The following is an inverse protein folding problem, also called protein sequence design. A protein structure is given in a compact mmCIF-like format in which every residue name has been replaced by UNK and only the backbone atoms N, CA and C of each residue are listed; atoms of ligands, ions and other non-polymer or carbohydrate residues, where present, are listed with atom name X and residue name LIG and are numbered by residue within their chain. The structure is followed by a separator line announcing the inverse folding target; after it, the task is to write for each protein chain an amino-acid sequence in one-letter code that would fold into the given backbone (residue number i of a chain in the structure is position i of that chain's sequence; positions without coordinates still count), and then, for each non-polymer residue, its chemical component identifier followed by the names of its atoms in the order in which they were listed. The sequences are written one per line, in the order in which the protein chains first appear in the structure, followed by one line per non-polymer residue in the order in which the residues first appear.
data_IF_089068061741
#
_entry.id   IF_089068061741
#
_cell.length_a   1.000
_cell.length_b   1.000
_cell.length_c   1.000
_cell.angle_alpha   90.00
_cell.angle_beta   90.00
_cell.angle_gamma   90.00
#
_symmetry.space_group_name_H-M   'P 1'
#
loop_
_entity.id
_entity.type
_entity.pdbx_description
1 polymer ?
#
# COMPACT_ATOMS: atom_id res chain seq x y z
N UNK A 1 16.05 -19.04 -43.49
CA UNK A 1 17.43 -18.96 -42.75
C UNK A 1 17.44 -17.76 -41.90
N UNK A 2 17.22 -18.14 -40.60
CA UNK A 2 17.27 -17.19 -40.00
C UNK A 2 18.48 -16.00 -39.11
N UNK A 3 18.62 -14.92 -39.55
CA UNK A 3 19.47 -14.03 -38.47
C UNK A 3 18.86 -12.91 -38.00
N UNK A 4 18.19 -12.65 -37.53
CA UNK A 4 17.84 -11.71 -36.66
C UNK A 4 18.46 -11.81 -35.70
N UNK A 5 19.88 -10.71 -35.75
CA UNK A 5 20.41 -10.41 -34.58
C UNK A 5 20.08 -9.73 -33.49
N UNK A 6 20.06 -10.83 -32.40
CA UNK A 6 19.51 -10.68 -30.92
C UNK A 6 20.44 -9.55 -30.59
N UNK A 7 19.66 -8.17 -30.31
CA UNK A 7 20.35 -7.30 -29.65
C UNK A 7 20.04 -7.27 -27.85
N UNK A 8 21.20 -8.29 -27.35
CA UNK A 8 21.02 -8.07 -25.93
C UNK A 8 21.27 -6.54 -25.25
N UNK A 9 20.12 -5.66 -24.65
CA UNK A 9 20.61 -4.68 -24.40
C UNK A 9 21.53 -5.03 -22.40
N UNK A 10 22.50 -4.78 -22.22
CA UNK A 10 23.36 -4.76 -21.60
C UNK A 10 22.87 -3.51 -20.81
N UNK A 11 22.48 -3.33 -20.07
CA UNK A 11 22.39 -2.52 -18.95
C UNK A 11 22.59 -2.47 -17.06
N UNK A 12 23.53 -1.95 -16.74
CA UNK A 12 24.24 -2.06 -15.40
C UNK A 12 22.90 -1.35 -14.63
N UNK A 13 22.15 -2.43 -13.43
CA UNK A 13 21.20 -1.96 -12.89
C UNK A 13 21.86 -2.01 -10.95
N UNK A 14 22.64 -0.88 -11.09
CA UNK A 14 22.63 -0.74 -9.21
C UNK A 14 21.83 0.91 -9.19
N UNK A 15 20.36 0.64 -9.78
CA UNK A 15 19.68 1.29 -9.12
C UNK A 15 19.12 0.94 -7.88
N UNK A 16 19.02 0.71 -6.64
CA UNK A 16 17.79 1.09 -5.74
C UNK A 16 16.82 0.48 -6.19
N UNK A 17 16.36 -0.12 -7.11
CA UNK A 17 15.05 -0.29 -7.44
C UNK A 17 14.57 -1.22 -5.67
N UNK A 18 13.08 -0.35 -5.40
CA UNK A 18 12.40 -1.14 -5.31
C UNK A 18 12.02 -2.70 -6.11
N UNK A 19 12.35 -3.63 -4.78
CA UNK A 19 12.96 -4.78 -6.03
C UNK A 19 11.68 -5.45 -6.82
N UNK A 20 10.42 -5.16 -6.86
CA UNK A 20 9.40 -5.30 -7.23
C UNK A 20 9.08 -4.16 -8.01
N UNK A 21 8.20 -3.87 -9.22
CA UNK A 21 8.14 -2.97 -9.50
C UNK A 21 5.86 -2.81 -8.73
N UNK A 22 5.71 -4.10 -8.66
CA UNK A 22 4.14 -4.40 -7.33
C UNK A 22 4.45 -3.34 -6.15
N UNK A 23 5.49 -3.03 -5.62
CA UNK A 23 5.77 -2.60 -4.26
C UNK A 23 6.24 -0.88 -4.49
N UNK A 24 6.28 -0.19 -5.83
CA UNK A 24 6.00 1.28 -6.27
C UNK A 24 4.62 1.75 -5.67
N UNK A 25 3.61 0.59 -6.27
CA UNK A 25 2.19 1.18 -6.15
C UNK A 25 1.84 1.15 -4.67
N UNK A 26 2.15 0.36 -3.96
CA UNK A 26 2.31 0.05 -2.29
C UNK A 26 2.60 1.27 -2.14
N UNK A 27 4.01 1.68 -2.11
CA UNK A 27 4.77 2.75 -1.49
C UNK A 27 4.23 4.30 -1.85
N UNK A 28 3.41 4.56 -2.75
CA UNK A 28 3.04 5.20 -3.11
C UNK A 28 1.46 5.61 -2.28
N UNK A 29 1.12 4.48 -2.49
CA UNK A 29 -0.08 4.50 -0.93
C UNK A 29 0.13 4.55 -0.37
N UNK A 30 1.35 4.14 0.93
CA UNK A 30 1.96 4.18 2.33
C UNK A 30 1.90 5.70 2.19
N UNK A 31 2.54 6.26 1.06
CA UNK A 31 2.89 7.96 1.03
C UNK A 31 1.47 8.89 1.01
N UNK A 32 0.65 8.29 -0.09
CA UNK A 32 -0.71 9.29 -0.20
C UNK A 32 -1.85 9.03 1.67
N UNK A 33 -1.67 8.11 2.01
CA UNK A 33 -2.26 7.76 3.25
C UNK A 33 -1.73 8.22 4.26
N UNK A 34 -0.40 8.34 4.45
CA UNK A 34 0.17 9.17 5.92
C UNK A 34 -0.06 10.85 5.51
N UNK A 35 0.17 11.01 4.26
CA UNK A 35 -0.35 12.67 4.28
C UNK A 35 -1.87 13.06 4.12
N UNK A 36 -2.93 12.11 4.26
CA UNK A 36 -4.06 11.87 4.21
C UNK A 36 -4.72 11.91 5.75
N UNK A 37 -3.58 10.69 6.64
CA UNK A 37 -3.80 10.93 8.16
C UNK A 37 -3.42 12.26 8.89
N UNK A 38 -2.11 12.89 7.86
CA UNK A 38 -1.25 14.07 8.88
C UNK A 38 -2.45 15.10 8.36
N UNK A 39 -2.87 15.33 7.55
CA UNK A 39 -3.98 16.10 7.02
C UNK A 39 -5.28 16.09 7.86
N UNK A 40 -5.52 15.13 8.39
CA UNK A 40 -7.55 14.72 9.26
C UNK A 40 -6.89 14.64 11.17
N UNK A 41 -5.55 15.23 11.26
CA UNK A 41 -5.30 15.35 12.96
C UNK A 41 -4.40 16.85 12.91
N UNK A 42 -4.97 17.68 13.92
CA UNK A 42 -4.90 19.23 13.80
C UNK A 42 -3.74 19.58 14.49
N UNK A 43 -2.94 18.52 15.00
CA UNK A 43 -1.78 18.29 15.28
C UNK A 43 -0.62 17.99 14.14
N UNK A 44 -0.80 17.16 12.95
CA UNK A 44 -0.16 16.04 12.45
C UNK A 44 0.07 14.74 12.81
N UNK A 45 0.96 14.05 12.44
CA UNK A 45 1.12 12.57 12.50
C UNK A 45 1.49 12.58 13.74
N UNK A 46 1.52 11.88 15.03
CA UNK A 46 2.28 11.61 16.00
C UNK A 46 3.79 10.64 15.38
N UNK A 47 4.62 10.81 16.46
CA UNK A 47 5.79 10.75 16.16
C UNK A 47 6.28 9.23 16.46
N UNK A 48 5.72 8.48 16.90
CA UNK A 48 5.66 7.17 16.54
C UNK A 48 4.65 6.15 15.52
N UNK A 49 3.40 7.07 14.98
CA UNK A 49 2.90 6.99 13.57
C UNK A 49 3.36 7.04 12.64
N UNK A 50 4.39 8.42 12.64
CA UNK A 50 5.10 8.43 11.71
C UNK A 50 6.43 8.04 11.17
N UNK A 51 7.07 7.02 12.28
CA UNK A 51 7.77 6.36 12.76
C UNK A 51 7.28 4.70 12.09
N UNK A 52 6.04 4.42 12.02
CA UNK A 52 5.37 3.33 11.90
C UNK A 52 5.12 3.41 10.38
N UNK A 53 4.82 4.04 9.73
CA UNK A 53 4.64 4.15 8.27
C UNK A 53 5.99 4.21 7.35
N UNK A 54 6.62 5.21 7.76
CA UNK A 54 8.50 5.34 7.77
C UNK A 54 8.84 3.72 7.54
N UNK A 55 8.81 3.46 8.46
CA UNK A 55 9.49 1.57 8.73
C UNK A 55 8.74 1.27 7.57
N UNK A 56 7.28 0.94 7.01
CA UNK A 56 6.15 0.36 6.53
C UNK A 56 7.08 0.44 5.02
N UNK A 57 6.85 1.84 4.88
CA UNK A 57 7.29 2.40 3.21
C UNK A 57 8.90 1.73 2.95
N UNK A 58 9.84 1.68 3.67
CA UNK A 58 10.91 1.49 3.73
C UNK A 58 11.47 -0.39 3.91
N UNK A 59 10.00 -1.03 4.64
CA UNK A 59 9.94 -2.12 4.36
C UNK A 59 9.64 -2.79 3.00
N UNK A 60 8.43 -2.04 2.39
CA UNK A 60 7.88 -1.88 1.26
C UNK A 60 8.82 -1.86 0.25
N UNK A 61 9.75 -0.82 0.23
CA UNK A 61 11.03 -0.45 -0.83
C UNK A 61 12.25 -1.39 -0.51
N UNK A 62 12.28 -2.60 0.73
CA UNK A 62 13.27 -3.26 0.68
C UNK A 62 12.70 -4.53 0.92
N UNK A 63 11.56 -4.82 0.57
CA UNK A 63 11.15 -6.40 0.54
C UNK A 63 11.49 -6.81 -0.70
N UNK A 64 12.04 -8.21 -0.73
CA UNK A 64 11.90 -9.14 -1.67
C UNK A 64 10.64 -9.73 -2.34
N UNK A 65 9.98 -9.66 -1.73
CA UNK A 65 8.42 -9.84 -2.01
C UNK A 65 7.32 -9.01 -2.30
N UNK A 66 6.24 -9.52 -2.73
CA UNK A 66 5.16 -8.61 -3.43
C UNK A 66 4.35 -8.28 -2.29
N UNK A 67 4.53 -6.89 -2.31
CA UNK A 67 3.73 -6.53 -0.48
C UNK A 67 2.03 -6.34 -1.43
N UNK A 68 0.97 -7.82 -1.12
CA UNK A 68 -0.08 -7.29 -1.82
C UNK A 68 -1.53 -6.98 -0.78
N UNK A 69 -1.21 -7.14 -0.05
CA UNK A 69 -2.05 -6.74 1.61
C UNK A 69 -1.52 -6.58 2.35
N UNK A 70 -2.86 -6.38 3.28
CA UNK A 70 -2.00 -5.77 4.95
C UNK A 70 -1.48 -6.40 5.77
N UNK A 71 -1.97 -7.71 5.72
CA UNK A 71 -1.08 -9.13 6.22
C UNK A 71 0.26 -9.19 5.54
N UNK A 72 0.81 -8.65 4.44
CA UNK A 72 1.56 -8.54 3.87
C UNK A 72 2.66 -7.41 4.48
N UNK A 73 2.00 -6.41 4.85
CA UNK A 73 2.81 -5.56 5.45
C UNK A 73 2.94 -6.14 6.86
N UNK A 74 2.10 -6.17 7.43
CA UNK A 74 2.18 -6.75 8.99
C UNK A 74 3.36 -7.50 9.13
N UNK A 75 4.07 -8.27 8.26
CA UNK A 75 4.61 -9.18 7.85
C UNK A 75 6.19 -8.66 8.38
N UNK A 76 6.16 -7.43 8.03
CA UNK A 76 7.47 -6.28 7.78
C UNK A 76 7.93 -5.77 8.84
N UNK A 77 9.09 -5.88 9.04
CA UNK A 77 9.96 -5.52 10.35
C UNK A 77 9.66 -4.42 10.93
N UNK A 78 9.08 -3.70 12.15
CA UNK A 78 8.80 -2.49 12.23
C UNK A 78 7.58 -1.81 11.84
N UNK A 79 6.62 -2.72 11.27
CA UNK A 79 5.16 -2.57 10.99
C UNK A 79 4.55 -2.40 12.03
N UNK A 80 3.94 -1.43 12.58
CA UNK A 80 2.89 -2.08 13.92
C UNK A 80 1.28 -2.09 13.52
N UNK A 81 0.76 -3.06 14.27
CA UNK A 81 -0.55 -2.93 13.76
C UNK A 81 -1.58 -1.71 13.51
N UNK A 82 -1.25 -0.59 13.95
CA UNK A 82 -1.82 0.43 13.80
C UNK A 82 -1.67 1.05 11.68
N UNK A 83 -0.66 0.46 11.38
CA UNK A 83 -0.21 0.45 10.18
C UNK A 83 -0.87 -0.21 9.12
N UNK A 84 -1.04 -1.61 9.84
CA UNK A 84 -2.31 -2.86 9.19
C UNK A 84 -3.03 -2.20 8.99
N UNK A 85 -3.76 -1.26 10.15
CA UNK A 85 -5.76 -1.12 10.07
C UNK A 85 -5.47 -0.07 8.88
N UNK A 86 -4.73 1.34 9.20
CA UNK A 86 -4.49 2.15 8.45
C UNK A 86 -4.48 2.23 6.70
N UNK A 87 -3.57 1.19 6.57
CA UNK A 87 -3.47 1.24 5.07
C UNK A 87 -4.57 -0.54 4.76
N UNK A 88 -5.58 -0.93 5.27
CA UNK A 88 -6.28 -1.96 5.05
C UNK A 88 -7.46 -1.82 3.99
N UNK A 89 -7.60 -0.40 3.93
CA UNK A 89 -8.43 0.13 2.93
C UNK A 89 -7.82 0.29 1.29
N UNK A 90 -6.59 0.89 1.78
CA UNK A 90 -5.47 0.87 0.66
C UNK A 90 -5.85 -0.54 -0.21
N UNK A 91 -5.97 -1.63 0.43
CA UNK A 91 -5.56 -2.84 -0.79
C UNK A 91 -7.16 -3.38 -0.95
N UNK A 92 -7.03 -3.97 -2.32
CA UNK A 92 -8.05 -4.38 -3.37
C UNK A 92 -8.24 -5.87 -2.39
N UNK A 93 -9.33 -5.60 -1.26
CA UNK A 93 -9.65 -7.35 -1.16
C UNK A 93 -10.71 -6.69 1.00
N UNK A 94 -10.24 -5.10 1.11
CA UNK A 94 -10.88 -4.59 2.30
C UNK A 94 -12.34 -3.93 1.86
N UNK A 95 -12.45 -3.76 0.74
CA UNK A 95 -14.00 -3.08 0.65
C UNK A 95 -14.97 -4.74 1.13
N UNK A 96 -15.20 -5.23 1.65
CA UNK A 96 -16.13 -5.93 2.29
C UNK A 96 -17.05 -4.52 2.33
N UNK A 97 -17.70 -3.92 1.49
CA UNK A 97 -19.01 -3.39 1.43
C UNK A 97 -19.30 -2.56 2.92
N UNK A 98 -19.28 -1.89 3.17
CA UNK A 98 -20.14 -0.88 4.63
C UNK A 98 -20.12 0.41 4.04
N UNK A 99 -21.31 0.08 2.85
CA UNK A 99 -22.28 0.66 2.54
C UNK A 99 -23.40 0.62 3.54
N UNK A 100 -23.57 1.41 4.28
CA UNK A 100 -24.84 1.03 5.07
C UNK A 100 -26.11 0.83 4.49
N UNK A 101 -26.75 -0.57 4.30
CA UNK A 101 -27.67 -0.91 3.05
C UNK A 101 -28.15 0.20 3.41
N UNK A 102 -28.69 0.49 1.71
CA UNK A 102 -29.73 1.71 1.61
C UNK A 102 -31.00 1.26 2.14
N UNK A 103 -31.36 1.98 2.97
CA UNK A 103 -32.74 1.62 3.19
C UNK A 103 -33.85 1.84 2.70
N UNK A 104 -34.07 0.70 1.97
CA UNK A 104 -35.34 0.38 1.37
C UNK A 104 -36.65 0.21 2.60
N UNK A 105 -36.80 1.33 2.86
CA UNK A 105 -38.48 1.85 3.14
C UNK A 105 -38.99 0.64 2.50
N UNK A 106 -39.56 -0.38 2.69
CA UNK A 106 -40.74 -0.89 2.21
C UNK A 106 -41.99 0.31 2.08
N UNK A 107 -42.26 -0.05 1.18
CA UNK A 107 -43.58 1.08 0.96
C UNK A 107 -44.67 0.32 2.03
N UNK A 108 -44.84 1.10 2.74
CA UNK A 108 -46.36 0.06 3.44
C UNK A 108 -47.47 0.49 2.92
N UNK A 109 -48.63 -0.04 2.06
CA UNK A 109 -49.42 -0.07 1.93
C UNK A 109 -50.50 0.08 2.63
N UNK A 110 -51.80 0.96 2.47
CA UNK A 110 -52.78 1.57 3.26
C UNK A 110 -53.49 2.53 2.56
#
# INVERSE_FOLDING_TARGET
PNRTTRMAPSVPKKKRKVNLPENEEVAARIFDKSRSIASQQPGGLPEHQARALSAAYSGVCTAKEPVRTAGDLARLKGVGGWVVDVMKDCFPGSSLDLSPPRSNTPGETG
#
